data_IF_468842404202
#
_entry.id   IF_468842404202
#
_cell.length_a   1.000
_cell.length_b   1.000
_cell.length_c   1.000
_cell.angle_alpha   90.00
_cell.angle_beta   90.00
_cell.angle_gamma   90.00
#
_symmetry.space_group_name_H-M   'P 1'
#
loop_
_entity.id
_entity.type
_entity.pdbx_description
1 polymer ?
#
# COMPACT_ATOMS: atom_id res chain seq x y z
N UNK A 1 -34.09 -6.29 5.35
CA UNK A 1 -33.13 -6.65 6.54
C UNK A 1 -33.16 -7.67 6.14
N UNK A 2 -33.55 -9.06 6.24
CA UNK A 2 -33.08 -10.39 5.33
C UNK A 2 -32.01 -9.65 4.10
N UNK A 3 -32.91 -9.07 3.25
CA UNK A 3 -32.20 -8.92 1.64
C UNK A 3 -30.68 -8.00 2.14
N UNK A 4 -30.86 -7.26 3.16
CA UNK A 4 -29.24 -6.19 2.94
C UNK A 4 -28.51 -7.32 4.02
N UNK A 5 -28.65 -8.31 4.47
CA UNK A 5 -27.79 -9.37 5.53
C UNK A 5 -27.50 -10.20 4.41
N UNK A 6 -28.40 -10.95 3.44
CA UNK A 6 -27.57 -11.49 2.20
C UNK A 6 -26.84 -10.65 1.78
N UNK A 7 -26.95 -10.00 1.40
CA UNK A 7 -25.71 -9.02 0.13
C UNK A 7 -24.70 -8.58 0.90
N UNK A 8 -24.90 -8.08 2.31
CA UNK A 8 -23.43 -8.49 3.02
C UNK A 8 -22.86 -9.66 3.05
N UNK A 9 -23.40 -10.66 3.47
CA UNK A 9 -22.79 -11.83 3.62
C UNK A 9 -22.49 -12.21 2.14
N UNK A 10 -22.81 -12.07 0.69
CA UNK A 10 -22.07 -12.81 -0.54
C UNK A 10 -20.68 -11.27 -0.96
N UNK A 11 -21.27 -10.04 -0.30
CA UNK A 11 -20.25 -8.86 -0.69
C UNK A 11 -18.32 -9.13 0.20
N UNK A 12 -19.27 -9.78 1.38
CA UNK A 12 -17.79 -10.51 2.43
C UNK A 12 -16.94 -11.59 1.65
N UNK A 13 -18.10 -12.50 1.33
CA UNK A 13 -17.45 -14.17 0.67
C UNK A 13 -16.80 -13.65 -0.64
N UNK A 14 -16.96 -12.65 -1.69
CA UNK A 14 -16.34 -12.11 -2.47
C UNK A 14 -15.33 -11.81 -2.34
N UNK A 15 -15.04 -10.86 -1.60
CA UNK A 15 -14.38 -10.20 -0.87
C UNK A 15 -13.12 -10.93 -0.41
N UNK A 16 -13.57 -11.93 0.13
CA UNK A 16 -12.59 -13.30 1.14
C UNK A 16 -12.11 -13.75 -0.18
N UNK A 17 -12.73 -14.24 -1.29
CA UNK A 17 -12.39 -14.76 -2.36
C UNK A 17 -10.99 -14.35 -2.84
N UNK A 18 -11.48 -13.14 -3.54
CA UNK A 18 -10.92 -12.26 -4.10
C UNK A 18 -9.24 -11.60 -3.52
N UNK A 19 -9.46 -11.93 -2.03
CA UNK A 19 -8.56 -12.00 -1.00
C UNK A 19 -7.48 -12.88 -1.43
N UNK A 20 -8.31 -14.27 -1.54
CA UNK A 20 -7.08 -15.19 -1.06
C UNK A 20 -6.94 -15.44 -2.51
N UNK A 21 -7.41 -15.00 -3.39
CA UNK A 21 -6.83 -15.80 -5.04
C UNK A 21 -5.89 -14.53 -5.13
N UNK A 22 -6.20 -13.55 -4.88
CA UNK A 22 -4.79 -12.64 -4.91
C UNK A 22 -3.36 -13.17 -3.97
N UNK A 23 -3.60 -13.45 -2.62
CA UNK A 23 -2.96 -13.89 -1.95
C UNK A 23 -1.82 -14.89 -2.53
N UNK A 24 -2.95 -16.00 -3.19
CA UNK A 24 -1.96 -17.21 -3.73
C UNK A 24 -1.60 -16.95 -5.35
N UNK A 25 -1.56 -16.05 -5.96
CA UNK A 25 -0.90 -15.57 -6.86
C UNK A 25 0.04 -14.66 -6.82
N UNK A 26 -0.04 -13.58 -5.93
CA UNK A 26 1.08 -12.55 -5.69
C UNK A 26 2.05 -12.91 -4.45
N UNK A 27 1.73 -13.69 -3.63
CA UNK A 27 2.29 -14.03 -2.09
C UNK A 27 2.47 -12.65 -1.38
N UNK A 28 2.13 -12.81 -0.28
CA UNK A 28 2.33 -11.90 1.30
C UNK A 28 3.37 -10.80 0.68
N UNK A 29 4.37 -10.35 0.14
CA UNK A 29 4.95 -9.32 -0.03
C UNK A 29 4.36 -8.33 -0.76
N UNK A 30 3.99 -8.96 -2.36
CA UNK A 30 3.44 -8.26 -3.56
C UNK A 30 1.97 -7.94 -2.99
N UNK A 31 1.01 -9.03 -2.35
CA UNK A 31 0.37 -8.72 -2.36
C UNK A 31 0.06 -7.15 -0.70
N UNK A 32 0.99 -7.10 -0.18
CA UNK A 32 1.14 -5.87 0.72
C UNK A 32 1.63 -4.73 -0.14
N UNK A 33 2.41 -5.08 -1.47
CA UNK A 33 2.48 -3.88 -2.00
C UNK A 33 1.32 -3.53 -2.58
N UNK A 34 0.33 -4.47 -3.44
CA UNK A 34 -0.93 -3.82 -3.66
C UNK A 34 -1.48 -2.76 -2.83
N UNK A 35 -1.87 -3.46 -1.44
CA UNK A 35 -2.77 -2.77 -0.40
C UNK A 35 -1.52 -1.70 0.20
N UNK A 36 -0.39 -1.18 0.41
CA UNK A 36 0.23 0.01 0.34
C UNK A 36 0.28 0.83 -0.71
N UNK A 37 -0.12 0.85 -2.24
CA UNK A 37 -0.65 1.59 -3.21
C UNK A 37 -2.07 1.98 -2.97
N UNK A 38 -2.41 1.04 -2.69
CA UNK A 38 -4.49 1.61 -2.48
C UNK A 38 -4.28 2.48 -1.19
N UNK A 39 -3.79 1.92 0.20
CA UNK A 39 -3.84 2.73 1.20
C UNK A 39 -3.07 3.99 1.03
N UNK A 40 -1.64 4.28 0.46
CA UNK A 40 -1.78 5.43 0.11
C UNK A 40 -2.17 6.13 -0.55
N UNK A 41 -2.99 5.71 -1.11
CA UNK A 41 -4.08 6.80 -2.03
C UNK A 41 -5.32 7.35 -0.88
N UNK A 42 -6.10 6.24 -0.01
CA UNK A 42 -7.02 6.53 0.74
C UNK A 42 -6.38 7.21 1.89
N UNK A 43 -5.18 7.25 2.19
CA UNK A 43 -5.03 7.67 3.29
C UNK A 43 -3.19 8.15 3.62
N UNK A 44 -3.25 9.39 2.74
CA UNK A 44 -1.75 9.40 2.36
C UNK A 44 -0.91 10.14 3.32
N UNK A 45 -2.13 10.97 4.60
CA UNK A 45 -1.67 11.79 5.48
C UNK A 45 -1.03 10.61 6.37
N UNK A 46 -1.09 9.43 6.60
CA UNK A 46 -0.56 8.08 7.46
C UNK A 46 0.92 8.58 6.97
N UNK A 47 1.84 8.03 8.12
CA UNK A 47 3.24 7.88 7.52
C UNK A 47 3.69 6.45 7.08
N UNK A 48 4.83 6.69 6.44
CA UNK A 48 5.52 5.14 5.91
C UNK A 48 5.26 3.94 6.65
N UNK A 49 6.34 4.14 7.67
CA UNK A 49 6.12 3.44 8.48
C UNK A 49 4.61 2.66 9.19
N UNK A 50 3.70 3.90 9.28
CA UNK A 50 2.50 3.24 9.51
C UNK A 50 1.88 2.54 8.37
N UNK A 51 1.81 3.14 7.33
CA UNK A 51 1.08 2.20 6.11
C UNK A 51 1.73 0.93 5.88
N UNK A 52 2.98 0.78 6.01
CA UNK A 52 3.76 -0.52 6.46
C UNK A 52 3.26 -1.43 7.07
N UNK A 53 2.92 -1.14 8.37
CA UNK A 53 2.66 -2.13 9.46
C UNK A 53 1.33 -2.15 9.19
N UNK A 54 0.38 -1.49 8.99
CA UNK A 54 -0.79 -1.46 8.67
C UNK A 54 -1.38 -2.54 7.56
N UNK A 55 -0.74 -2.52 5.93
CA UNK A 55 -0.90 -3.39 4.69
C UNK A 55 0.25 -4.35 5.28
N UNK A 56 1.30 -4.65 6.06
CA UNK A 56 1.26 -6.00 6.60
C UNK A 56 0.53 -6.56 7.42
N UNK A 57 0.12 -6.06 8.23
CA UNK A 57 -1.19 -6.84 9.30
C UNK A 57 -2.05 -7.49 7.61
N UNK A 58 -2.59 -6.39 7.33
CA UNK A 58 -3.53 -7.01 5.61
C UNK A 58 -3.30 -8.36 5.16
N UNK A 59 -1.62 -8.29 4.44
CA UNK A 59 -1.13 -9.42 3.36
C UNK A 59 -1.06 -10.64 4.66
N UNK A 60 -0.83 -10.35 5.63
CA UNK A 60 -0.22 -11.45 6.64
C UNK A 60 -1.92 -12.21 6.89
N UNK A 61 -2.82 -11.44 7.04
CA UNK A 61 -4.11 -12.44 7.16
C UNK A 61 -4.35 -13.31 6.01
N UNK A 62 -3.85 -13.03 4.45
CA UNK A 62 -3.96 -14.03 3.52
C UNK A 62 -3.24 -15.09 4.21
N UNK A 63 -2.30 -14.97 4.90
CA UNK A 63 -1.52 -16.22 5.42
C UNK A 63 -1.98 -17.20 6.16
N UNK A 64 -2.86 -16.39 7.00
CA UNK A 64 -3.28 -16.96 8.04
C UNK A 64 -4.78 -17.41 7.76
N UNK A 65 -5.62 -16.85 6.90
CA UNK A 65 -7.24 -17.19 6.70
C UNK A 65 -6.85 -18.12 5.37
N UNK A 66 -6.04 -17.97 4.71
CA UNK A 66 -6.32 -18.30 3.09
C UNK A 66 -6.30 -19.69 3.18
N UNK A 67 -5.78 -20.74 3.84
CA UNK A 67 -5.65 -22.11 3.60
C UNK A 67 -7.16 -22.73 4.85
N UNK A 68 -7.28 -21.89 5.00
CA UNK A 68 -9.20 -22.41 5.84
C UNK A 68 -10.51 -22.81 5.34
N UNK A 69 -11.10 -23.81 5.15
CA UNK A 69 -12.66 -23.83 4.57
C UNK A 69 -13.26 -22.73 4.54
N UNK A 70 -13.79 -22.39 3.27
CA UNK A 70 -14.85 -21.04 2.92
C UNK A 70 -15.70 -20.40 4.23
N UNK A 71 -16.35 -21.61 4.99
CA UNK A 71 -16.83 -20.57 6.13
C UNK A 71 -15.76 -20.15 7.17
N UNK A 72 -14.73 -21.11 7.97
CA UNK A 72 -13.42 -20.09 8.64
C UNK A 72 -12.66 -19.64 7.78
N UNK A 73 -12.28 -19.29 6.30
CA UNK A 73 -11.87 -17.94 5.52
C UNK A 73 -12.73 -16.62 6.24
N UNK A 74 -13.43 -16.96 5.68
CA UNK A 74 -14.79 -15.21 6.09
C UNK A 74 -14.70 -14.94 7.49
N UNK A 75 -14.64 -15.67 8.45
CA UNK A 75 -14.59 -15.70 9.73
C UNK A 75 -13.37 -15.25 10.33
N UNK A 76 -12.36 -15.83 10.02
CA UNK A 76 -11.04 -15.17 10.12
C UNK A 76 -10.42 -13.92 9.35
N UNK A 77 -11.02 -13.50 7.78
CA UNK A 77 -10.63 -12.61 7.64
C UNK A 77 -11.51 -11.35 7.97
N UNK A 78 -12.98 -11.51 8.65
CA UNK A 78 -13.73 -10.44 8.97
C UNK A 78 -12.95 -9.95 10.39
N UNK A 79 -13.03 -11.22 11.21
CA UNK A 79 -12.27 -10.49 12.49
C UNK A 79 -10.83 -9.90 12.56
N UNK A 80 -9.82 -10.56 11.42
CA UNK A 80 -8.83 -9.31 11.45
C UNK A 80 -8.96 -8.03 10.50
N UNK A 81 -9.56 -8.26 9.68
CA UNK A 81 -10.18 -6.60 9.76
C UNK A 81 -10.91 -5.63 10.45
N UNK A 82 -11.15 -6.27 11.47
CA UNK A 82 -11.91 -5.71 12.60
C UNK A 82 -11.13 -4.88 13.17
N UNK A 83 -10.09 -6.10 13.52
CA UNK A 83 -9.14 -5.47 14.35
C UNK A 83 -8.02 -4.51 13.96
N UNK A 84 -7.72 -4.71 12.38
CA UNK A 84 -6.92 -3.82 11.72
C UNK A 84 -7.52 -2.26 11.57
N UNK A 85 -8.90 -2.62 11.62
CA UNK A 85 -9.97 -1.05 11.38
C UNK A 85 -9.58 -0.21 12.69
N UNK A 86 -10.04 -1.49 13.64
CA UNK A 86 -9.95 -0.44 15.23
C UNK A 86 -8.56 -0.05 15.54
N UNK A 87 -7.63 -0.78 14.74
CA UNK A 87 -6.12 0.44 15.14
C UNK A 87 -6.17 1.38 14.59
N UNK A 88 -6.61 1.67 13.65
CA UNK A 88 -6.54 2.30 12.29
C UNK A 88 -7.89 3.69 13.09
N UNK A 89 -8.52 3.17 13.78
CA UNK A 89 -9.74 4.26 14.01
C UNK A 89 -9.15 4.66 15.13
N UNK A 90 -8.48 3.89 16.38
CA UNK A 90 -7.70 4.29 17.65
C UNK A 90 -6.56 5.28 17.47
N UNK A 91 -6.12 4.85 16.61
CA UNK A 91 -5.04 6.09 16.12
C UNK A 91 -5.34 7.02 15.32
N UNK A 92 -6.67 7.11 14.78
CA UNK A 92 -7.71 8.28 13.84
C UNK A 92 -7.78 9.28 15.25
N UNK A 93 -8.63 9.12 16.17
CA UNK A 93 -8.40 9.71 17.39
C UNK A 93 -7.37 10.44 18.32
N UNK A 94 -6.51 10.07 18.29
CA UNK A 94 -5.46 10.56 18.83
C UNK A 94 -4.72 11.86 17.94
N UNK A 95 -4.66 11.33 16.37
CA UNK A 95 -4.16 12.21 15.31
C UNK A 95 -5.28 11.74 14.29
N UNK A 96 -5.80 12.91 13.66
CA UNK A 96 -7.07 12.13 12.83
C UNK A 96 -6.31 12.63 11.04
N UNK A 97 -6.67 11.53 10.90
CA UNK A 97 -6.53 11.05 9.61
C UNK A 97 -6.91 12.21 8.30
N UNK A 98 -8.18 11.67 8.15
CA UNK A 98 -8.96 12.84 7.26
C UNK A 98 -10.11 12.04 6.84
N UNK A 99 -11.03 13.11 6.48
CA UNK A 99 -12.67 12.45 6.63
C UNK A 99 -13.56 11.78 6.29
N UNK A 100 -12.64 11.10 5.43
CA UNK A 100 -13.24 9.79 4.90
C UNK A 100 -13.03 8.33 5.92
N UNK A 101 -11.43 8.62 6.15
CA UNK A 101 -11.17 7.50 7.66
C UNK A 101 -11.93 8.01 8.83
N UNK A 102 -12.13 9.16 9.02
CA UNK A 102 -13.24 9.96 10.27
C UNK A 102 -14.51 9.35 10.20
N UNK A 103 -15.07 9.28 8.99
CA UNK A 103 -16.30 9.02 8.88
C UNK A 103 -16.70 7.39 8.43
N UNK A 104 -15.59 6.51 8.48
CA UNK A 104 -15.63 5.22 8.67
C UNK A 104 -15.68 4.80 9.72
N UNK A 105 -14.58 5.46 10.67
CA UNK A 105 -15.11 5.15 11.80
C UNK A 105 -15.27 5.22 13.02
N UNK A 106 -16.76 6.05 12.30
CA UNK A 106 -17.90 6.37 13.39
C UNK A 106 -19.15 5.68 12.83
N UNK A 107 -18.90 4.85 11.84
CA UNK A 107 -19.63 4.05 11.27
C UNK A 107 -20.23 2.84 12.19
N UNK A 108 -21.55 2.09 11.76
CA UNK A 108 -21.69 1.72 12.83
C UNK A 108 -20.88 0.07 12.25
N UNK A 109 -21.22 -1.21 13.96
CA UNK A 109 -19.78 -1.75 13.58
C UNK A 109 -19.58 -2.94 12.63
N UNK A 110 -21.62 -2.93 11.63
CA UNK A 110 -21.28 -3.86 10.76
C UNK A 110 -20.97 -3.42 9.30
N UNK A 111 -21.07 -1.99 9.39
CA UNK A 111 -20.68 -1.03 8.20
C UNK A 111 -19.31 -0.31 8.28
N UNK A 112 -18.58 -0.62 9.11
CA UNK A 112 -17.49 -0.07 9.29
C UNK A 112 -16.54 -0.60 8.28
N UNK A 113 -16.44 -1.92 8.18
CA UNK A 113 -15.41 -2.48 7.05
C UNK A 113 -15.86 -2.41 5.62
N UNK A 114 -17.35 -3.09 5.25
CA UNK A 114 -17.59 -2.13 3.85
C UNK A 114 -17.73 -0.75 3.58
N UNK A 115 -17.33 -0.02 4.62
CA UNK A 115 -17.31 1.62 4.30
C UNK A 115 -15.42 1.85 4.03
N UNK A 116 -14.65 0.69 5.02
CA UNK A 116 -13.40 0.94 4.76
C UNK A 116 -13.06 0.49 3.16
N UNK A 117 -13.68 -0.77 2.99
CA UNK A 117 -13.30 -0.89 1.64
C UNK A 117 -13.87 -0.16 0.56
N UNK A 118 -14.73 0.67 0.53
CA UNK A 118 -15.58 1.64 -0.74
C UNK A 118 -14.96 3.09 -0.39
N UNK A 119 -13.65 3.08 0.71
CA UNK A 119 -13.19 4.21 0.72
C UNK A 119 -11.69 4.45 -0.72
N UNK A 120 -12.35 5.76 -1.33
CA UNK A 120 -11.80 6.31 -2.44
C UNK A 120 -10.38 6.78 -2.50
N UNK A 121 -9.13 7.39 -3.72
CA UNK A 121 -8.43 8.12 -2.99
C UNK A 121 -9.10 9.54 -2.45
N UNK A 122 -8.26 9.94 -1.37
CA UNK A 122 -8.15 11.03 -0.94
C UNK A 122 -8.14 12.65 -1.82
N UNK A 123 -8.94 12.53 -2.12
CA UNK A 123 -9.15 14.31 -2.96
C UNK A 123 -8.92 15.32 -2.09
N UNK A 124 -8.56 15.55 -1.35
CA UNK A 124 -8.41 17.10 -0.01
C UNK A 124 -6.68 16.63 0.03
N UNK A 125 -6.07 15.64 -0.33
CA UNK A 125 -4.32 15.46 -0.32
C UNK A 125 -4.32 16.38 -1.80
N UNK A 126 -3.11 17.45 -0.98
CA UNK A 126 -1.74 17.89 -1.57
C UNK A 126 -0.95 17.20 -1.90
N UNK A 127 0.16 16.52 -2.66
CA UNK A 127 1.29 16.64 -2.70
C UNK A 127 1.87 17.33 -2.10
N UNK A 128 3.44 17.66 -1.57
CA UNK A 128 4.03 18.22 -0.81
C UNK A 128 4.82 19.01 -2.40
N UNK A 129 6.01 20.02 -2.09
CA UNK A 129 6.90 20.48 -3.05
C UNK A 129 7.47 18.96 -3.76
N UNK A 130 7.80 18.62 -4.49
CA UNK A 130 8.72 17.84 -5.62
C UNK A 130 10.04 18.21 -4.32
N UNK A 131 10.21 16.63 -4.08
CA UNK A 131 11.95 16.70 -3.26
C UNK A 131 12.65 15.49 -3.14
N UNK A 132 14.10 15.81 -3.97
CA UNK A 132 14.60 14.81 -4.46
C UNK A 132 14.85 13.81 -3.84
N UNK A 133 15.30 14.20 -2.16
CA UNK A 133 16.11 14.02 -0.87
C UNK A 133 15.21 12.48 -1.00
N UNK A 134 14.08 12.60 -1.14
CA UNK A 134 12.78 11.17 -0.80
C UNK A 134 13.60 9.96 -2.31
N UNK A 135 14.10 10.27 -3.19
CA UNK A 135 14.14 9.59 -4.09
C UNK A 135 15.51 9.62 -4.45
N UNK A 136 16.73 10.27 -3.37
CA UNK A 136 18.40 9.75 -3.71
C UNK A 136 18.25 8.28 -3.24
N UNK A 137 19.12 7.57 -3.90
CA UNK A 137 19.30 6.30 -3.73
C UNK A 137 20.90 6.11 -3.66
N UNK A 138 21.13 6.21 -2.64
CA UNK A 138 22.56 5.52 -2.01
C UNK A 138 23.52 4.45 -2.16
N UNK A 139 24.70 3.87 -2.05
CA UNK A 139 25.09 2.86 -2.38
C UNK A 139 24.88 1.31 -1.35
N UNK A 140 24.27 1.93 0.05
CA UNK A 140 23.55 0.51 0.74
C UNK A 140 22.18 0.43 0.18
N UNK A 141 21.45 0.84 -0.38
CA UNK A 141 20.25 0.09 -1.77
C UNK A 141 20.87 -0.85 -2.18
N UNK A 142 22.28 -1.02 -2.88
CA UNK A 142 23.16 -2.26 -3.16
C UNK A 142 23.56 -3.16 -2.51
N UNK A 143 23.74 -3.09 -0.82
CA UNK A 143 24.40 -3.94 -0.55
C UNK A 143 22.75 -4.46 0.49
N UNK A 144 21.75 -4.03 0.56
CA UNK A 144 20.94 -4.28 1.44
C UNK A 144 20.08 -5.64 0.37
N UNK A 145 19.86 -6.45 1.20
CA UNK A 145 19.15 -7.85 0.65
C UNK A 145 18.18 -8.18 1.81
N UNK A 146 17.02 -9.23 1.18
CA UNK A 146 15.63 -9.50 1.77
C UNK A 146 14.92 -8.21 2.62
N UNK A 147 14.63 -8.44 3.72
CA UNK A 147 13.57 -7.77 4.12
C UNK A 147 14.14 -6.08 4.48
N UNK A 148 15.51 -5.84 4.40
CA UNK A 148 15.77 -4.61 4.46
C UNK A 148 15.79 -4.05 3.42
N UNK A 149 16.36 -4.30 1.46
CA UNK A 149 15.82 -4.35 0.42
C UNK A 149 14.09 -3.86 0.05
N UNK A 150 13.72 -5.05 0.70
CA UNK A 150 12.11 -4.89 0.70
C UNK A 150 11.37 -3.81 1.33
N UNK A 151 11.72 -3.13 2.42
CA UNK A 151 11.51 -2.51 3.11
C UNK A 151 11.69 -1.04 2.59
N UNK A 152 12.95 -0.83 1.60
CA UNK A 152 13.61 0.23 1.13
C UNK A 152 12.94 0.72 -0.42
N UNK A 153 12.12 -0.71 -0.57
CA UNK A 153 11.53 -0.65 -1.89
C UNK A 153 9.88 -0.06 -1.45
N UNK A 154 9.37 -0.43 -0.53
CA UNK A 154 8.37 -0.19 -0.16
C UNK A 154 7.70 1.38 -0.07
N UNK A 155 8.82 1.61 0.92
CA UNK A 155 9.26 2.92 1.58
C UNK A 155 9.29 3.81 0.13
N UNK A 156 10.06 3.92 -1.55
CA UNK A 156 10.40 4.43 -2.36
C UNK A 156 8.87 4.39 -2.90
N UNK A 157 8.01 2.88 -3.29
CA UNK A 157 6.38 3.03 -3.66
C UNK A 157 5.75 3.88 -2.34
N UNK A 158 5.52 3.97 -1.89
CA UNK A 158 4.51 4.71 -0.52
C UNK A 158 5.33 6.28 -1.14
N UNK A 159 6.76 6.84 -1.45
CA UNK A 159 6.98 8.18 -1.56
C UNK A 159 6.20 8.52 -3.06
N UNK A 160 6.77 7.37 -3.81
CA UNK A 160 5.89 7.52 -5.22
C UNK A 160 4.39 7.68 -5.27
N UNK A 161 4.03 7.26 -4.41
CA UNK A 161 2.36 7.29 -4.16
C UNK A 161 1.67 8.82 -3.94
N UNK A 162 2.26 9.17 -3.03
CA UNK A 162 2.30 10.48 -2.22
C UNK A 162 2.66 11.48 -3.38
N UNK A 163 3.48 11.13 -3.83
CA UNK A 163 3.81 12.12 -4.98
C UNK A 163 3.16 12.48 -5.90
N UNK A 164 2.50 11.54 -6.69
CA UNK A 164 1.70 10.97 -7.69
C UNK A 164 0.39 10.03 -7.42
N UNK A 165 -0.82 10.93 -6.62
CA UNK A 165 -1.56 10.04 -6.19
C UNK A 165 -2.35 9.57 -7.48
N UNK A 166 -2.84 10.39 -8.22
CA UNK A 166 -3.29 9.57 -9.47
C UNK A 166 -2.77 9.13 -10.38
N UNK A 167 -1.43 8.62 -9.36
CA UNK A 167 -0.56 7.70 -11.10
C UNK A 167 -1.24 6.23 -11.02
N UNK A 168 -1.64 5.56 -12.29
CA UNK A 168 -2.33 4.72 -13.15
C UNK A 168 -1.40 3.22 -12.34
N UNK A 169 -1.87 2.40 -12.81
CA UNK A 169 -1.34 1.08 -12.71
C UNK A 169 -0.29 0.94 -13.56
N UNK A 170 -0.11 1.01 -14.70
CA UNK A 170 0.38 1.41 -16.00
C UNK A 170 1.62 1.87 -15.67
N UNK A 171 1.48 3.44 -15.19
CA UNK A 171 2.35 4.94 -14.95
C UNK A 171 3.26 3.63 -13.54
N UNK A 172 2.56 3.27 -12.57
CA UNK A 172 3.67 2.42 -11.75
C UNK A 172 4.61 1.40 -12.16
N UNK A 173 3.72 0.31 -12.73
CA UNK A 173 4.60 -0.63 -13.29
C UNK A 173 6.03 0.01 -14.27
N UNK A 174 5.58 0.80 -15.20
CA UNK A 174 6.78 1.53 -15.66
C UNK A 174 7.66 2.06 -14.60
N UNK A 175 7.43 2.96 -14.16
CA UNK A 175 8.37 3.37 -12.66
C UNK A 175 8.63 2.37 -12.40
N UNK A 176 8.56 1.54 -11.89
CA UNK A 176 9.26 0.15 -11.07
C UNK A 176 9.49 -0.57 -11.88
N UNK A 177 9.85 -0.83 -13.26
CA UNK A 177 10.74 -1.37 -14.08
C UNK A 177 11.71 -0.50 -14.68
N UNK A 178 11.46 0.79 -14.42
CA UNK A 178 12.61 2.00 -14.75
C UNK A 178 13.79 1.62 -13.34
N UNK A 179 13.16 1.54 -12.12
CA UNK A 179 13.87 1.98 -10.57
C UNK A 179 14.26 0.23 -10.69
N UNK A 180 14.23 -0.84 -11.54
CA UNK A 180 14.73 -1.83 -11.05
C UNK A 180 15.80 -1.67 -12.00
N UNK A 181 15.76 -1.40 -13.78
CA UNK A 181 16.79 -1.05 -14.47
C UNK A 181 18.17 -0.40 -13.94
N UNK A 182 17.48 0.64 -13.07
CA UNK A 182 18.49 1.75 -12.24
C UNK A 182 19.37 0.96 -11.12
N UNK A 183 18.61 0.02 -10.29
CA UNK A 183 19.22 -1.06 -9.32
C UNK A 183 20.43 -2.23 -10.26
N UNK A 184 19.85 -2.56 -11.04
CA UNK A 184 20.83 -3.39 -12.16
C UNK A 184 22.09 -2.47 -12.53
N UNK A 185 21.95 -1.40 -13.13
CA UNK A 185 22.79 -0.56 -13.69
C UNK A 185 23.63 0.15 -12.48
N UNK A 186 23.05 0.84 -11.58
CA UNK A 186 24.12 1.51 -10.45
C UNK A 186 24.75 0.45 -9.74
N UNK A 187 24.28 -1.04 -9.29
CA UNK A 187 24.79 -1.86 -8.18
C UNK A 187 26.03 -2.43 -9.06
N UNK A 188 25.79 -2.57 -10.54
CA UNK A 188 27.22 -3.53 -11.04
C UNK A 188 28.47 -2.37 -11.06
N UNK A 189 28.06 -1.08 -10.81
CA UNK A 189 29.16 -0.11 -11.38
C UNK A 189 29.72 -0.37 -9.70
N UNK A 190 31.09 0.58 -9.90
CA UNK A 190 32.50 1.11 -9.01
C UNK A 190 31.67 1.95 -8.43
N UNK A 191 31.70 3.52 -9.21
CA UNK A 191 31.01 4.93 -8.57
C UNK A 191 29.35 4.43 -8.23
N UNK A 192 28.84 3.85 -7.70
CA UNK A 192 27.37 3.19 -7.24
C UNK A 192 26.87 4.53 -6.97
N UNK A 193 27.18 5.59 -6.13
CA UNK A 193 26.66 7.07 -5.93
C UNK A 193 26.51 7.89 -7.33
N UNK A 194 27.67 8.32 -7.55
CA UNK A 194 27.56 8.66 -8.89
C UNK A 194 26.84 8.67 -9.97
N UNK A 195 26.58 7.23 -10.10
CA UNK A 195 25.53 6.30 -10.99
C UNK A 195 24.21 6.51 -10.46
N UNK A 196 24.08 7.28 -9.52
CA UNK A 196 22.39 6.86 -8.63
C UNK A 196 22.00 8.41 -9.01
N UNK A 197 22.90 9.46 -8.46
CA UNK A 197 22.53 10.72 -8.97
C UNK A 197 22.37 11.40 -10.50
N UNK A 198 23.30 10.79 -11.08
CA UNK A 198 23.27 11.20 -12.34
C UNK A 198 21.77 10.22 -13.28
N UNK A 199 21.50 9.30 -12.67
CA UNK A 199 20.14 8.49 -13.55
C UNK A 199 19.08 8.74 -12.95
N UNK A 200 18.64 9.10 -11.39
CA UNK A 200 17.79 10.14 -10.44
C UNK A 200 17.59 11.60 -11.34
N UNK A 201 18.68 12.28 -11.50
CA UNK A 201 18.59 13.59 -12.31
C UNK A 201 17.62 13.55 -13.45
N UNK A 202 17.89 12.50 -14.49
CA UNK A 202 17.65 12.39 -15.77
C UNK A 202 16.26 11.63 -15.76
N UNK A 203 15.92 10.88 -14.57
CA UNK A 203 14.27 9.82 -14.37
C UNK A 203 13.46 11.82 -14.47
N UNK A 204 13.77 12.33 -13.43
CA UNK A 204 13.22 13.48 -12.93
C UNK A 204 13.53 14.77 -13.89
N UNK A 205 14.01 15.11 -14.61
CA UNK A 205 13.92 15.88 -15.55
C UNK A 205 13.52 15.80 -16.80
N UNK A 206 12.84 14.34 -16.95
CA UNK A 206 11.94 13.96 -17.89
C UNK A 206 10.29 13.88 -17.57
N UNK A 207 10.25 13.54 -16.15
CA UNK A 207 8.95 13.56 -15.37
C UNK A 207 7.96 15.22 -15.03
N UNK A 208 9.09 16.30 -15.38
CA UNK A 208 8.87 17.49 -15.25
C UNK A 208 7.94 17.84 -16.79
N UNK A 209 9.04 17.43 -17.90
CA UNK A 209 8.24 17.81 -19.16
C UNK A 209 6.79 17.09 -19.88
N UNK A 210 6.25 16.00 -18.67
CA UNK A 210 5.41 15.40 -19.32
C UNK A 210 4.12 15.46 -18.19
#
# INVERSE_FOLDING_TARGET
>A
MEEESEKYIQESQALAKRSCGLFQKLGEYYLQNAFLVAYTKKAPQLTPPELMALTRKMAATGATCCHLSEDKQLACGEGAADLIIGQLCIRHEETPVNPGVGQCCTSSYANRRPCFSSLVMDETYVPPPFSDDKFIFHKDLCQAQGVALQTMKQQFLINLVKQKPQITEEQLEAVIADFSGLLEKCCQGQEQETCFAEEVCAALFNSQNT
#
